data_IF_238827631920
#
_entry.id   IF_238827631920
#
_cell.length_a   1.000
_cell.length_b   1.000
_cell.length_c   1.000
_cell.angle_alpha   90.00
_cell.angle_beta   90.00
_cell.angle_gamma   90.00
#
_symmetry.space_group_name_H-M   'P 1'
#
loop_
_entity.id
_entity.type
_entity.pdbx_description
1 polymer ?
#
# COMPACT_ATOMS: atom_id res chain seq x y z
N UNK A 1 2.91 -11.03 -9.16
CA UNK A 1 2.87 -11.95 -9.64
C UNK A 1 3.21 -12.78 -8.63
N UNK A 2 4.27 -12.50 -7.61
CA UNK A 2 4.01 -13.49 -6.41
C UNK A 2 2.87 -13.93 -5.44
N UNK A 3 2.51 -12.52 -5.40
CA UNK A 3 1.23 -12.37 -4.31
C UNK A 3 0.07 -13.55 -4.73
N UNK A 4 0.04 -13.38 -6.22
CA UNK A 4 -1.09 -14.41 -7.36
C UNK A 4 -0.60 -15.97 -7.22
N UNK A 5 0.75 -16.33 -7.97
CA UNK A 5 1.25 -17.72 -7.42
C UNK A 5 0.85 -17.94 -6.09
N UNK A 6 1.31 -17.31 -4.73
CA UNK A 6 1.41 -17.72 -3.70
C UNK A 6 -0.04 -17.78 -3.76
N UNK A 7 -1.30 -17.36 -3.96
CA UNK A 7 -3.11 -17.51 -4.07
C UNK A 7 -2.85 -18.57 -4.22
N UNK A 8 -2.95 -18.88 -5.66
CA UNK A 8 -3.03 -20.09 -5.88
C UNK A 8 -2.54 -21.44 -5.43
N UNK A 9 -1.27 -21.48 -5.12
CA UNK A 9 -0.71 -22.27 -3.98
C UNK A 9 -1.22 -22.20 -2.75
N UNK A 10 -1.75 -21.31 -2.21
CA UNK A 10 -2.13 -21.49 -0.65
C UNK A 10 -3.55 -21.16 -0.56
N UNK A 11 -4.30 -21.11 -0.87
CA UNK A 11 -5.73 -20.61 -1.04
C UNK A 11 -5.96 -19.14 -0.54
N UNK A 12 -4.91 -18.65 0.18
CA UNK A 12 -5.10 -17.18 0.83
C UNK A 12 -5.41 -15.87 0.30
N UNK A 13 -6.61 -15.36 0.46
CA UNK A 13 -7.23 -13.68 0.10
C UNK A 13 -6.22 -13.36 0.29
N UNK A 14 -5.72 -13.20 1.91
CA UNK A 14 -4.58 -12.43 2.59
C UNK A 14 -3.46 -12.05 1.67
N UNK A 15 -2.80 -13.19 1.39
CA UNK A 15 -0.98 -13.21 0.61
C UNK A 15 -1.54 -12.67 -0.52
N UNK A 16 -3.06 -13.18 -1.65
CA UNK A 16 -3.70 -12.19 -3.04
C UNK A 16 -3.28 -10.62 -2.56
N UNK A 17 -4.26 -10.30 -1.53
CA UNK A 17 -4.18 -8.76 -0.56
C UNK A 17 -2.70 -8.41 -1.09
N UNK A 18 -2.29 -8.60 -0.37
CA UNK A 18 -0.63 -8.16 0.00
C UNK A 18 0.18 -8.09 -1.13
N UNK A 19 0.47 -8.99 -2.16
CA UNK A 19 0.72 -9.18 -3.41
C UNK A 19 0.61 -8.21 -4.22
N UNK A 20 -0.51 -7.91 -4.43
CA UNK A 20 -1.20 -7.38 -5.33
C UNK A 20 -1.25 -5.54 -4.84
N UNK A 21 -1.31 -5.50 -3.62
CA UNK A 21 -1.13 -3.89 -3.00
C UNK A 21 0.19 -3.71 -3.24
N UNK A 22 1.20 -4.51 -2.79
CA UNK A 22 2.89 -4.43 -3.21
C UNK A 22 2.79 -4.41 -4.81
N UNK A 23 2.42 -5.02 -5.32
CA UNK A 23 2.82 -5.08 -6.66
C UNK A 23 1.92 -3.35 -7.50
N UNK A 24 1.24 -3.08 -6.65
CA UNK A 24 0.64 -1.65 -7.09
C UNK A 24 1.42 -0.72 -6.87
N UNK A 25 1.90 -0.69 -5.71
CA UNK A 25 3.49 0.25 -5.21
C UNK A 25 4.31 0.31 -5.43
N UNK A 26 4.68 -1.21 -6.40
CA UNK A 26 5.99 -0.75 -6.77
C UNK A 26 5.75 -0.48 -8.66
N UNK A 27 4.65 -1.18 -8.81
CA UNK A 27 4.18 -0.06 -10.71
C UNK A 27 4.36 1.25 -10.69
N UNK A 28 3.50 1.58 -9.70
CA UNK A 28 3.25 2.98 -9.48
C UNK A 28 4.60 4.07 -9.15
N UNK A 29 5.57 3.74 -8.47
CA UNK A 29 6.91 3.69 -8.28
C UNK A 29 7.66 4.40 -9.05
N UNK A 30 7.37 3.17 -10.20
CA UNK A 30 8.12 3.73 -11.82
C UNK A 30 7.58 4.75 -12.61
N UNK A 31 6.09 4.80 -12.01
CA UNK A 31 5.28 5.66 -13.02
C UNK A 31 5.62 7.05 -12.79
N UNK A 32 5.90 6.81 -11.15
CA UNK A 32 5.73 8.24 -10.52
C UNK A 32 7.36 8.90 -11.21
N UNK A 33 8.40 8.30 -11.06
CA UNK A 33 9.58 8.38 -11.57
C UNK A 33 9.97 9.11 -12.44
N UNK A 34 8.88 8.92 -13.23
CA UNK A 34 8.94 9.41 -14.95
C UNK A 34 8.11 10.50 -15.14
N UNK A 35 7.06 11.00 -13.76
CA UNK A 35 6.18 12.09 -14.18
C UNK A 35 7.52 12.73 -13.15
N UNK A 36 7.40 12.74 -11.74
CA UNK A 36 8.56 13.18 -11.25
C UNK A 36 9.40 14.43 -12.18
N UNK A 37 10.14 13.81 -13.09
CA UNK A 37 11.00 13.95 -14.27
C UNK A 37 10.33 14.92 -15.22
N UNK A 38 9.04 14.98 -15.19
CA UNK A 38 8.09 15.93 -16.46
C UNK A 38 7.98 17.33 -15.57
N UNK A 39 7.55 17.10 -14.37
CA UNK A 39 7.10 18.52 -13.76
C UNK A 39 8.03 19.18 -13.43
N UNK A 40 9.25 18.80 -13.80
CA UNK A 40 10.44 20.23 -13.20
C UNK A 40 10.28 20.96 -14.62
N UNK A 41 9.69 20.45 -16.07
CA UNK A 41 9.62 20.98 -17.14
C UNK A 41 9.27 22.12 -17.39
N UNK A 42 9.13 23.36 -18.04
CA UNK A 42 9.16 24.49 -18.11
C UNK A 42 7.89 24.23 -19.28
N UNK A 43 6.46 24.93 -18.80
CA UNK A 43 5.31 24.91 -19.33
C UNK A 43 5.39 24.96 -20.99
N UNK A 44 5.12 24.12 -21.48
CA UNK A 44 4.85 24.26 -23.34
C UNK A 44 3.69 24.12 -24.05
N UNK A 45 3.48 24.17 -25.67
CA UNK A 45 2.03 24.75 -26.22
C UNK A 45 1.25 23.40 -25.57
N UNK A 46 1.83 22.51 -25.54
CA UNK A 46 0.92 21.06 -25.14
C UNK A 46 0.53 20.95 -23.90
N UNK A 47 1.09 22.24 -22.83
CA UNK A 47 0.77 21.94 -20.84
C UNK A 47 1.06 23.43 -20.72
N UNK A 48 0.12 24.32 -20.98
CA UNK A 48 0.29 25.53 -21.17
C UNK A 48 0.38 26.62 -19.71
N UNK A 49 -0.15 25.29 -18.59
CA UNK A 49 -0.35 25.38 -17.22
C UNK A 49 0.81 24.62 -16.46
N UNK A 50 1.90 23.94 -17.51
CA UNK A 50 2.70 23.21 -16.78
C UNK A 50 2.40 21.50 -16.61
N UNK A 51 3.39 20.97 -16.05
CA UNK A 51 3.07 19.38 -15.93
C UNK A 51 2.44 19.04 -14.18
N UNK A 52 2.12 19.76 -13.56
CA UNK A 52 1.68 19.58 -12.51
C UNK A 52 0.10 19.05 -11.96
N UNK A 53 -0.54 19.41 -13.25
CA UNK A 53 -1.46 18.36 -12.59
C UNK A 53 -1.54 17.10 -13.00
N UNK A 54 -0.36 16.43 -13.83
CA UNK A 54 -0.26 14.59 -13.95
C UNK A 54 -0.11 14.39 -12.82
N UNK A 55 0.83 15.14 -11.90
CA UNK A 55 0.93 14.58 -10.74
C UNK A 55 0.09 14.08 -9.47
N UNK A 56 -0.98 14.89 -9.97
CA UNK A 56 -2.45 15.14 -8.77
C UNK A 56 -3.35 13.49 -9.60
N UNK A 57 -3.12 13.78 -10.99
CA UNK A 57 -4.01 12.78 -11.54
C UNK A 57 -3.57 11.69 -11.55
N UNK A 58 -2.16 11.44 -11.51
CA UNK A 58 -1.44 10.09 -11.20
C UNK A 58 -1.64 9.29 -9.62
N UNK A 59 -1.97 10.63 -8.70
CA UNK A 59 -2.15 10.19 -7.44
C UNK A 59 -3.62 9.93 -7.11
N UNK A 60 -4.60 10.54 -7.73
CA UNK A 60 -5.81 9.94 -7.92
C UNK A 60 -5.71 8.75 -8.43
N UNK A 61 -5.29 8.16 -9.45
CA UNK A 61 -5.71 6.76 -10.35
C UNK A 61 -4.57 5.79 -9.09
N UNK A 62 -3.82 6.05 -8.64
CA UNK A 62 -3.29 4.85 -8.00
C UNK A 62 -4.08 4.67 -6.62
N UNK A 63 -4.32 5.89 -6.08
CA UNK A 63 -5.57 5.62 -4.94
C UNK A 63 -6.92 5.00 -5.50
N UNK A 64 -7.26 5.32 -6.41
CA UNK A 64 -8.62 4.54 -7.24
C UNK A 64 -8.35 2.93 -6.83
N UNK A 65 -6.88 2.87 -7.82
CA UNK A 65 -6.60 0.91 -7.63
C UNK A 65 -6.29 0.52 -6.64
N UNK A 66 -5.49 1.12 -5.90
CA UNK A 66 -5.43 0.88 -4.39
C UNK A 66 -6.86 0.67 -3.67
N UNK A 67 -7.73 1.32 -3.90
CA UNK A 67 -9.14 0.88 -3.17
C UNK A 67 -9.75 -0.02 -4.01
N UNK A 68 -9.75 -0.16 -5.05
CA UNK A 68 -10.32 -1.16 -5.63
C UNK A 68 -9.62 -2.85 -5.32
N UNK A 69 -8.02 -2.65 -5.18
CA UNK A 69 -7.54 -4.27 -4.88
C UNK A 69 -8.28 -4.25 -3.31
N UNK A 70 -8.46 -3.17 -2.42
CA UNK A 70 -8.44 -3.09 -0.35
C UNK A 70 -10.05 -3.66 -0.68
N UNK A 71 -11.14 -3.02 -1.65
CA UNK A 71 -12.42 -3.50 -2.02
C UNK A 71 -12.47 -4.68 -2.44
N UNK A 72 -11.75 -5.15 -3.46
CA UNK A 72 -11.97 -6.91 -3.69
C UNK A 72 -11.16 -7.89 -2.82
N UNK A 73 -10.50 -7.18 -1.70
CA UNK A 73 -9.91 -8.10 -0.51
C UNK A 73 -11.52 -8.16 0.35
N UNK A 74 -11.67 -6.81 0.66
CA UNK A 74 -12.84 -6.98 1.76
C UNK A 74 -14.03 -8.04 1.12
N UNK A 75 -14.24 -7.96 -0.01
CA UNK A 75 -15.49 -8.63 -0.70
C UNK A 75 -15.41 -10.07 -0.68
N UNK A 76 -14.24 -10.35 -1.06
CA UNK A 76 -13.75 -11.65 -1.34
C UNK A 76 -13.75 -12.64 0.71
N UNK A 77 -13.47 -11.46 1.62
CA UNK A 77 -13.70 -12.09 2.83
C UNK A 77 -14.94 -12.08 3.22
N UNK A 78 -15.90 -11.34 2.85
CA UNK A 78 -17.02 -11.37 3.64
C UNK A 78 -17.93 -12.34 3.27
N UNK A 79 -17.25 -12.75 1.20
CA UNK A 79 -18.35 -13.75 0.68
C UNK A 79 -17.40 -15.45 1.95
N UNK A 80 -16.32 -15.21 2.20
CA UNK A 80 -15.73 -16.57 2.75
C UNK A 80 -16.85 -16.52 3.89
N UNK A 81 -16.86 -15.36 4.93
CA UNK A 81 -17.85 -15.39 6.23
C UNK A 81 -18.90 -15.29 6.12
N UNK A 82 -19.55 -15.05 4.90
CA UNK A 82 -21.28 -15.32 4.95
C UNK A 82 -21.25 -16.81 4.47
N UNK A 83 -20.07 -17.83 3.73
CA UNK A 83 -20.23 -19.48 3.71
C UNK A 83 -19.90 -19.95 5.14
N UNK A 84 -19.29 -19.27 5.49
CA UNK A 84 -18.70 -20.25 6.81
C UNK A 84 -20.33 -20.33 7.86
N UNK A 85 -20.80 -19.05 7.91
CA UNK A 85 -21.91 -19.00 8.94
C UNK A 85 -23.37 -20.14 8.27
N UNK A 86 -23.19 -20.14 6.59
CA UNK A 86 -24.02 -21.05 6.04
C UNK A 86 -24.05 -22.47 6.37
N UNK A 87 -22.58 -22.51 7.21
CA UNK A 87 -22.31 -23.57 7.53
C UNK A 87 -21.50 -24.58 6.14
N UNK A 88 -21.18 -23.75 4.67
CA UNK A 88 -20.77 -24.17 3.66
C UNK A 88 -19.22 -24.27 4.52
N UNK A 89 -18.50 -26.08 3.53
CA UNK A 89 -17.11 -26.04 4.14
C UNK A 89 -16.47 -24.88 3.52
N UNK A 90 -14.87 -24.49 3.96
CA UNK A 90 -14.09 -23.44 3.60
C UNK A 90 -12.80 -24.54 3.54
N UNK A 91 -12.33 -24.19 1.96
CA UNK A 91 -11.19 -25.00 1.42
C UNK A 91 -10.06 -25.11 2.60
N UNK A 92 -9.33 -25.92 3.14
CA UNK A 92 -8.09 -25.42 4.04
C UNK A 92 -6.67 -25.03 3.26
N UNK A 93 -6.15 -23.96 3.96
CA UNK A 93 -4.98 -23.59 3.98
C UNK A 93 -3.86 -23.89 3.73
N UNK A 94 -2.86 -24.20 2.88
CA UNK A 94 -1.85 -25.16 2.37
C UNK A 94 -0.85 -24.49 2.89
N UNK A 95 -0.31 -24.55 4.32
CA UNK A 95 0.61 -23.60 5.06
C UNK A 95 2.22 -23.40 4.54
N UNK A 96 2.09 -24.40 3.87
CA UNK A 96 4.07 -24.70 3.37
C UNK A 96 4.76 -23.68 2.24
N UNK A 97 3.98 -23.37 1.44
CA UNK A 97 3.61 -22.07 0.54
C UNK A 97 3.09 -20.86 1.40
N UNK A 98 2.66 -20.78 2.34
CA UNK A 98 2.59 -19.83 3.19
C UNK A 98 3.84 -19.36 3.91
N UNK A 99 4.72 -20.62 4.69
CA UNK A 99 5.74 -20.31 5.29
C UNK A 99 6.70 -19.21 3.86
N UNK A 100 7.42 -19.99 3.31
CA UNK A 100 8.27 -19.70 1.78
C UNK A 100 7.90 -18.16 1.14
N UNK A 101 6.80 -18.12 1.48
CA UNK A 101 6.08 -16.32 0.59
C UNK A 101 5.93 -15.00 1.81
N UNK A 102 5.93 -15.97 3.18
CA UNK A 102 6.18 -14.33 4.16
C UNK A 102 7.50 -14.57 4.46
N UNK A 103 8.80 -15.44 4.34
CA UNK A 103 10.16 -15.69 4.81
C UNK A 103 10.72 -14.66 3.25
N UNK A 104 10.19 -15.07 2.45
CA UNK A 104 10.56 -14.59 0.43
C UNK A 104 10.47 -12.84 0.68
N UNK A 105 9.19 -12.19 0.71
CA UNK A 105 8.76 -11.21 0.58
C UNK A 105 9.07 -10.22 2.01
N UNK A 106 9.06 -10.85 2.76
CA UNK A 106 9.70 -9.84 4.51
C UNK A 106 11.52 -10.07 4.21
N UNK A 107 11.69 -10.64 4.12
CA UNK A 107 13.15 -10.35 2.98
C UNK A 107 13.53 -9.19 2.24
N UNK A 108 12.82 -9.69 1.58
CA UNK A 108 12.95 -8.81 0.21
C UNK A 108 12.45 -7.07 0.69
N UNK A 109 11.43 -7.10 1.42
CA UNK A 109 10.90 -5.58 1.80
C UNK A 109 11.87 -5.27 2.91
N UNK A 110 12.57 -6.15 3.47
CA UNK A 110 13.63 -5.84 4.62
C UNK A 110 14.85 -5.31 3.48
N UNK A 111 15.46 -6.04 2.87
CA UNK A 111 16.42 -5.89 1.80
C UNK A 111 16.82 -4.50 1.37
N UNK A 112 15.00 -4.05 0.50
CA UNK A 112 14.86 -2.44 -0.26
C UNK A 112 14.72 -1.63 0.76
N UNK A 113 13.89 -1.57 2.32
CA UNK A 113 14.15 -0.82 3.40
C UNK A 113 15.31 -0.22 3.86
N UNK A 114 16.11 -2.04 3.66
CA UNK A 114 17.68 -1.30 4.28
C UNK A 114 18.54 -0.75 2.96
N UNK A 115 18.29 -0.63 2.12
CA UNK A 115 19.27 -0.11 1.02
C UNK A 115 18.44 1.05 0.71
N UNK A 116 17.23 1.66 0.60
CA UNK A 116 16.80 2.65 0.67
C UNK A 116 17.39 3.72 1.78
N UNK A 117 17.40 3.08 3.24
CA UNK A 117 18.16 3.64 3.81
C UNK A 117 19.60 4.06 4.49
N UNK A 118 20.24 3.16 3.88
CA UNK A 118 21.22 3.28 3.07
C UNK A 118 21.83 3.87 1.88
N UNK A 119 21.39 4.47 1.35
CA UNK A 119 21.16 5.49 0.09
C UNK A 119 20.87 7.20 0.68
N UNK A 120 19.92 6.86 1.41
CA UNK A 120 19.25 7.95 1.91
C UNK A 120 20.41 8.76 3.18
N UNK A 121 21.21 8.08 3.75
CA UNK A 121 22.60 8.16 4.48
C UNK A 121 23.72 8.83 3.73
N UNK A 122 23.96 7.66 2.56
CA UNK A 122 24.82 8.23 1.42
C UNK A 122 24.72 9.67 0.99
N UNK A 123 23.49 10.15 0.29
CA UNK A 123 22.94 10.70 -0.25
C UNK A 123 23.16 12.43 1.06
N UNK A 124 23.64 12.10 2.26
CA UNK A 124 23.52 13.75 3.18
C UNK A 124 22.04 13.52 3.98
N UNK A 125 21.24 12.58 3.83
CA UNK A 125 20.24 12.84 4.31
C UNK A 125 19.00 13.65 4.04
N UNK A 126 19.72 14.17 3.19
CA UNK A 126 18.70 15.64 2.13
C UNK A 126 17.27 14.86 1.12
N UNK A 127 17.72 13.30 1.03
CA UNK A 127 15.99 12.78 0.16
C UNK A 127 15.45 12.65 0.94
N UNK A 128 13.83 13.60 0.76
CA UNK A 128 12.56 13.19 1.58
C UNK A 128 12.65 11.77 1.29
N UNK A 129 12.23 11.59 -0.41
CA UNK A 129 11.54 10.76 -1.10
C UNK A 129 12.59 9.67 -0.33
N UNK A 130 13.62 8.99 -0.35
CA UNK A 130 14.47 7.98 -0.13
C UNK A 130 13.58 7.55 1.16
N UNK A 131 13.30 8.63 2.26
CA UNK A 131 13.32 8.21 3.64
C UNK A 131 11.66 7.53 3.53
N UNK A 132 11.04 8.21 2.90
CA UNK A 132 9.51 7.75 2.90
C UNK A 132 9.61 6.69 2.01
N UNK A 133 10.13 6.09 0.84
CA UNK A 133 10.19 4.62 0.25
C UNK A 133 10.80 3.82 1.56
N UNK A 134 12.03 4.15 2.14
CA UNK A 134 12.48 3.15 3.21
C UNK A 134 11.71 2.74 4.43
N UNK A 135 10.59 3.78 5.14
CA UNK A 135 9.19 3.71 5.80
C UNK A 135 8.51 2.93 5.32
N UNK A 136 7.80 3.21 4.25
CA UNK A 136 7.08 2.18 3.51
C UNK A 136 7.24 0.73 3.53
N UNK A 137 8.48 0.75 2.61
CA UNK A 137 9.27 -1.02 2.53
C UNK A 137 9.32 -1.30 4.05
N UNK A 138 9.34 -0.98 4.81
CA UNK A 138 9.31 -1.14 6.66
C UNK A 138 8.11 -1.23 6.54
N UNK A 139 7.24 -0.67 6.60
CA UNK A 139 5.65 -1.01 7.28
C UNK A 139 4.97 -2.47 6.31
N UNK A 140 5.44 -2.35 4.69
CA UNK A 140 5.22 -3.61 4.09
C UNK A 140 5.85 -4.71 5.10
N UNK A 141 7.17 -4.72 4.58
CA UNK A 141 7.87 -6.03 5.61
C UNK A 141 7.47 -6.21 7.18
N UNK A 142 6.56 -4.91 7.86
CA UNK A 142 5.72 -5.72 9.35
C UNK A 142 4.71 -6.57 8.50
N UNK A 143 3.82 -5.60 8.02
CA UNK A 143 2.33 -6.23 7.65
C UNK A 143 2.66 -7.58 6.76
N UNK A 144 3.65 -8.19 5.95
CA UNK A 144 3.92 -9.12 5.48
C UNK A 144 4.37 -10.43 6.25
N UNK A 145 4.76 -9.82 7.08
CA UNK A 145 5.53 -11.13 8.37
C UNK A 145 4.40 -11.27 9.77
N UNK A 146 3.86 -9.98 9.66
CA UNK A 146 2.92 -10.11 11.09
C UNK A 146 1.44 -11.19 10.15
N UNK A 147 0.86 -10.78 9.05
CA UNK A 147 0.19 -11.54 8.41
C UNK A 147 0.38 -13.07 8.50
N UNK A 148 1.86 -13.60 7.39
CA UNK A 148 2.09 -14.47 7.58
C UNK A 148 2.59 -15.05 8.09
N UNK A 149 2.85 -14.64 9.90
CA UNK A 149 2.88 -15.30 11.47
C UNK A 149 1.35 -16.00 11.57
N UNK A 150 0.96 -14.72 11.61
CA UNK A 150 -0.76 -14.65 11.80
C UNK A 150 -1.56 -16.10 11.22
N UNK A 151 -1.32 -16.56 9.95
CA UNK A 151 -1.33 -17.68 8.99
C UNK A 151 -1.35 -18.99 9.86
N UNK A 152 0.30 -18.52 9.94
CA UNK A 152 1.26 -20.11 10.17
C UNK A 152 1.08 -20.31 11.99
N UNK A 153 0.40 -19.32 12.28
CA UNK A 153 -0.30 -19.75 13.63
C UNK A 153 -1.57 -20.70 13.63
N UNK A 154 -2.47 -20.25 12.59
CA UNK A 154 -4.25 -20.79 12.53
C UNK A 154 -4.15 -22.53 12.75
N UNK A 155 -3.34 -23.25 12.46
CA UNK A 155 -3.38 -24.71 13.39
C UNK A 155 -3.17 -24.22 14.71
N UNK A 156 -2.86 -23.38 15.72
CA UNK A 156 -2.50 -23.95 17.13
C UNK A 156 -4.27 -23.06 17.79
N UNK A 157 -5.06 -22.64 16.86
CA UNK A 157 -6.21 -22.25 16.98
C UNK A 157 -7.09 -23.59 17.58
N UNK A 158 -6.60 -24.81 16.38
CA UNK A 158 -7.18 -25.68 16.95
C UNK A 158 -7.34 -26.45 18.26
N UNK A 159 -6.43 -25.91 18.76
CA UNK A 159 -6.21 -26.78 20.27
C UNK A 159 -6.23 -25.75 21.00
N UNK A 160 -7.34 -24.40 20.89
CA UNK A 160 -8.31 -23.68 21.61
C UNK A 160 -9.48 -23.64 21.80
N UNK A 161 -10.04 -23.19 22.70
CA UNK A 161 -11.87 -22.91 22.80
C UNK A 161 -11.76 -21.97 21.39
N UNK A 162 -11.10 -21.52 20.74
CA UNK A 162 -11.42 -20.40 19.39
C UNK A 162 -10.99 -21.24 18.14
N UNK A 163 -10.99 -22.41 17.84
CA UNK A 163 -10.90 -23.73 17.20
C UNK A 163 -11.64 -23.27 16.21
N UNK A 164 -12.93 -22.97 16.37
CA UNK A 164 -14.32 -22.32 15.66
C UNK A 164 -13.83 -21.03 14.78
N UNK A 165 -13.12 -20.00 15.16
CA UNK A 165 -12.42 -19.38 13.62
C UNK A 165 -11.04 -20.00 13.14
N UNK A 166 -10.44 -20.74 13.43
CA UNK A 166 -9.86 -20.80 12.84
C UNK A 166 -9.64 -21.23 11.27
N UNK A 167 -10.73 -21.51 10.88
CA UNK A 167 -11.43 -21.60 8.69
C UNK A 167 -11.41 -20.58 8.71
N UNK A 168 -11.77 -19.56 9.43
CA UNK A 168 -11.91 -17.96 8.83
C UNK A 168 -10.33 -17.50 9.30
N UNK A 169 -9.62 -17.55 9.56
CA UNK A 169 -8.69 -16.63 10.06
C UNK A 169 -7.70 -15.92 8.86
N UNK A 170 -7.78 -16.45 7.60
CA UNK A 170 -7.41 -16.21 6.23
C UNK A 170 -8.50 -14.64 6.17
N UNK A 171 -9.58 -14.85 5.91
CA UNK A 171 -10.91 -13.63 5.89
C UNK A 171 -10.63 -12.52 7.31
N UNK A 172 -10.73 -12.70 8.32
CA UNK A 172 -10.47 -12.06 9.69
C UNK A 172 -9.29 -11.53 9.63
N UNK A 173 -8.22 -11.87 9.42
CA UNK A 173 -6.76 -11.18 8.25
C UNK A 173 -6.72 -9.93 7.09
N UNK A 174 -7.25 -10.56 5.87
CA UNK A 174 -7.72 -9.55 5.37
C UNK A 174 -8.52 -8.35 5.78
N UNK A 175 -9.48 -8.73 6.53
CA UNK A 175 -10.27 -7.71 7.08
C UNK A 175 -9.68 -6.57 7.73
N UNK A 176 -8.56 -6.87 8.50
CA UNK A 176 -7.64 -6.56 9.82
C UNK A 176 -6.55 -5.14 8.92
N UNK A 177 -5.78 -6.19 7.44
CA UNK A 177 -5.38 -5.49 6.55
C UNK A 177 -5.94 -4.47 6.22
N UNK A 178 -6.88 -4.78 5.42
CA UNK A 178 -7.37 -4.00 4.69
C UNK A 178 -8.09 -2.44 5.80
N UNK A 179 -8.33 -2.45 6.67
CA UNK A 179 -8.43 -1.71 7.60
C UNK A 179 -7.48 -0.97 8.09
N UNK A 180 -6.39 -1.50 8.20
CA UNK A 180 -4.92 -0.60 8.37
C UNK A 180 -4.89 -0.01 6.92
N UNK A 181 -5.01 -0.35 5.87
CA UNK A 181 -4.25 -0.33 4.84
C UNK A 181 -5.25 1.09 3.90
N UNK A 182 -6.59 1.16 4.34
CA UNK A 182 -7.78 2.10 3.74
C UNK A 182 -7.46 3.39 3.79
N UNK A 183 -6.55 3.92 5.36
CA UNK A 183 -6.44 5.42 5.69
C UNK A 183 -5.65 6.43 4.47
N UNK A 184 -4.54 5.59 3.79
CA UNK A 184 -3.34 6.07 3.25
C UNK A 184 -4.00 6.45 1.91
N UNK A 185 -4.77 5.57 0.93
CA UNK A 185 -5.04 6.29 -0.60
C UNK A 185 -6.36 6.46 -0.21
N UNK A 186 -7.45 6.44 1.04
CA UNK A 186 -8.64 7.32 0.92
C UNK A 186 -7.63 8.67 1.22
N UNK A 187 -6.87 9.28 1.96
CA UNK A 187 -6.43 10.55 2.35
C UNK A 187 -5.69 11.16 0.94
N UNK A 188 -4.78 10.16 0.43
CA UNK A 188 -4.37 10.20 -1.23
C UNK A 188 -5.23 10.92 -2.06
N UNK A 189 -6.48 9.62 -2.03
CA UNK A 189 -7.23 10.38 -3.11
C UNK A 189 -8.30 11.82 -2.81
N UNK A 190 -8.65 11.94 -1.18
CA UNK A 190 -8.80 13.15 -1.08
C UNK A 190 -8.12 14.91 -1.53
N UNK A 191 -6.88 14.35 -1.57
CA UNK A 191 -6.28 15.38 -1.47
C UNK A 191 -5.69 15.41 -3.25
N UNK A 192 -5.47 14.57 -3.55
CA UNK A 192 -5.58 14.61 -4.87
C UNK A 192 -6.72 15.10 -5.96
N UNK A 193 -8.13 14.96 -5.31
CA UNK A 193 -9.51 15.53 -5.87
C UNK A 193 -9.15 17.05 -5.84
N UNK A 194 -8.73 17.46 -4.69
CA UNK A 194 -9.19 19.15 -4.05
C UNK A 194 -7.73 19.37 -4.78
N UNK A 195 -6.42 18.97 -5.25
CA UNK A 195 -5.44 19.27 -6.28
C UNK A 195 -6.09 19.45 -7.54
N UNK A 196 -6.85 18.66 -7.87
CA UNK A 196 -7.22 18.82 -9.36
C UNK A 196 -8.39 19.37 -9.56
N UNK A 197 -9.23 19.71 -8.47
CA UNK A 197 -10.29 20.65 -8.50
C UNK A 197 -9.66 22.62 -8.48
N UNK A 198 -8.50 22.31 -8.16
CA UNK A 198 -7.61 23.71 -7.97
C UNK A 198 -7.99 24.80 -6.42
N UNK A 199 -8.48 23.31 -5.41
CA UNK A 199 -8.44 24.02 -4.55
C UNK A 199 -7.12 24.91 -3.88
N UNK A 200 -7.36 25.91 -3.03
CA UNK A 200 -5.58 26.89 -2.33
C UNK A 200 -5.55 25.66 -1.38
N UNK A 201 -4.40 25.89 -1.30
CA UNK A 201 -3.06 25.19 -0.58
C UNK A 201 -3.78 25.47 0.58
N UNK A 202 -3.51 24.50 2.08
CA UNK A 202 -4.07 24.83 3.32
C UNK A 202 -2.90 26.28 3.72
N UNK A 203 -4.27 26.93 4.54
CA UNK A 203 -4.10 27.93 5.20
C UNK A 203 -2.66 28.32 5.39
N UNK A 204 -2.12 27.50 6.28
CA UNK A 204 -1.09 27.78 7.05
C UNK A 204 0.10 27.90 5.84
N UNK A 205 0.08 26.87 4.68
CA UNK A 205 1.00 27.16 3.69
C UNK A 205 1.19 28.21 3.57
N UNK A 206 -0.46 29.19 2.76
CA UNK A 206 -0.50 30.31 1.89
C UNK A 206 0.26 31.43 2.79
N UNK A 207 0.26 31.51 4.31
CA UNK A 207 0.37 32.46 5.11
C UNK A 207 2.06 32.31 5.78
N UNK A 208 2.49 30.93 5.63
CA UNK A 208 4.34 30.61 4.87
C UNK A 208 4.37 31.30 3.76
N UNK A 209 4.00 31.13 2.71
CA UNK A 209 4.33 31.00 1.32
C UNK A 209 4.15 33.19 1.25
N UNK A 210 3.11 33.21 1.88
CA UNK A 210 3.47 35.07 1.96
C UNK A 210 4.46 35.78 2.62
N UNK A 211 4.78 35.11 3.58
CA UNK A 211 5.92 35.59 4.70
C UNK A 211 6.83 35.73 3.88
N UNK A 212 7.34 34.65 3.66
CA UNK A 212 8.40 34.48 2.56
C UNK A 212 8.51 35.71 1.62
N UNK A 213 7.57 35.80 0.55
CA UNK A 213 7.66 36.72 -0.49
C UNK A 213 7.08 38.02 0.06
N UNK A 214 6.82 38.41 0.88
CA UNK A 214 6.88 39.50 1.45
C UNK A 214 8.46 40.15 2.45
N UNK A 215 9.21 39.03 2.82
CA UNK A 215 10.34 39.39 3.40
C UNK A 215 11.69 39.29 1.87
N UNK A 216 11.53 38.99 0.52
CA UNK A 216 11.84 38.82 -0.65
C UNK A 216 11.92 40.34 -1.17
N UNK A 217 10.49 40.71 -0.71
CA UNK A 217 10.17 42.14 -1.68
C UNK A 217 10.66 43.02 -1.31
N UNK A 218 11.06 43.35 -0.19
CA UNK A 218 11.98 44.35 0.95
C UNK A 218 13.23 44.51 0.85
#
# INVERSE_FOLDING_TARGET
LAGFSAHVLTGSSALLLDGLYSAVLVGSSLIASRISRNVVRPPDRAWPYGYEGQEALYVLFRSLVLLGVIGFGVGSSCSTLIDWWRGNSIAPLHLEPVALYTALMTALCGLLAWRHRRDWRRTGRVSLLLLTEARNARIDAVITLATGLALLASPLLLATPLSVLAPITDALLVLAVSLALLREPLAALRDAMAQAAGCAADPDVLQRTRMVLMQELV
#
